data_IF_840149290259
#
_entry.id   IF_840149290259
#
_cell.length_a   1.000
_cell.length_b   1.000
_cell.length_c   1.000
_cell.angle_alpha   90.00
_cell.angle_beta   90.00
_cell.angle_gamma   90.00
#
_symmetry.space_group_name_H-M   'P 1'
#
loop_
_entity.id
_entity.type
_entity.pdbx_description
1 polymer ?
#
# COMPACT_ATOMS: atom_id res chain seq x y z
N UNK A 1 27.07 30.77 35.38
CA UNK A 1 25.71 31.70 34.52
C UNK A 1 25.71 32.28 33.59
N UNK A 2 24.96 32.80 32.93
CA UNK A 2 24.94 33.85 32.12
C UNK A 2 23.71 34.95 32.64
N UNK A 3 23.98 36.17 33.10
CA UNK A 3 22.95 36.85 33.25
C UNK A 3 21.91 37.32 32.03
N UNK A 4 20.54 36.90 33.03
CA UNK A 4 19.41 37.60 32.51
C UNK A 4 17.90 37.09 32.81
N UNK A 5 16.56 37.17 31.95
CA UNK A 5 15.54 36.80 32.56
C UNK A 5 15.33 35.69 32.78
N UNK A 6 14.61 34.42 33.55
CA UNK A 6 14.30 32.79 33.55
C UNK A 6 12.98 33.03 33.69
N UNK A 7 12.32 32.38 33.69
CA UNK A 7 10.94 31.91 33.82
C UNK A 7 10.89 31.52 35.67
N UNK A 8 9.69 31.88 36.20
CA UNK A 8 9.59 31.25 37.34
C UNK A 8 9.29 30.13 38.09
N UNK A 9 10.06 29.53 39.05
CA UNK A 9 9.84 27.92 39.44
C UNK A 9 8.41 27.44 39.11
N UNK A 10 8.49 26.01 38.23
CA UNK A 10 7.03 25.79 37.87
C UNK A 10 6.50 25.87 36.34
N UNK A 11 7.60 27.12 35.75
CA UNK A 11 7.14 27.48 34.44
C UNK A 11 8.69 27.15 33.43
N UNK A 12 8.03 27.32 32.00
CA UNK A 12 8.42 27.06 30.94
C UNK A 12 8.56 27.99 29.99
N UNK A 13 9.62 28.25 29.27
CA UNK A 13 9.66 29.58 28.41
C UNK A 13 9.12 28.54 26.80
N UNK A 14 8.26 29.46 26.33
CA UNK A 14 7.66 29.11 25.13
C UNK A 14 8.26 29.70 24.05
N UNK A 15 7.85 29.56 22.66
CA UNK A 15 8.73 30.18 21.32
C UNK A 15 8.28 31.57 21.21
N UNK A 16 7.36 32.28 21.92
CA UNK A 16 6.78 33.43 21.59
C UNK A 16 7.17 34.23 22.83
N UNK A 17 7.85 33.69 23.88
CA UNK A 17 9.00 34.46 25.26
C UNK A 17 8.42 33.91 26.31
N UNK A 18 7.09 33.87 26.32
CA UNK A 18 5.82 34.24 27.37
C UNK A 18 6.18 33.05 28.16
N UNK A 19 6.32 32.77 29.66
CA UNK A 19 6.46 31.62 30.44
C UNK A 19 5.17 31.04 30.92
N UNK A 20 5.12 29.48 30.60
CA UNK A 20 3.88 28.59 30.44
C UNK A 20 3.77 27.54 31.17
N UNK A 21 3.01 27.43 32.06
CA UNK A 21 2.61 25.72 32.61
C UNK A 21 3.57 24.81 31.09
N UNK A 22 4.24 23.71 31.76
CA UNK A 22 4.53 22.19 31.21
C UNK A 22 3.61 21.78 30.18
N UNK A 23 2.09 21.92 30.91
CA UNK A 23 1.15 21.28 30.21
C UNK A 23 0.14 22.09 29.15
N UNK A 24 0.55 23.40 29.42
CA UNK A 24 0.36 24.18 27.98
C UNK A 24 1.16 24.65 27.09
N UNK A 25 2.25 23.58 26.92
CA UNK A 25 3.21 23.31 25.85
C UNK A 25 2.93 22.96 24.45
N UNK A 26 3.07 23.23 23.57
CA UNK A 26 2.02 22.48 22.02
C UNK A 26 2.91 21.02 22.16
N UNK A 27 2.14 20.37 20.43
CA UNK A 27 3.15 19.09 20.19
C UNK A 27 3.25 19.78 18.58
N UNK A 28 4.78 18.64 18.00
CA UNK A 28 4.84 18.47 16.91
C UNK A 28 4.17 17.17 16.46
N UNK A 29 3.66 17.52 14.78
CA UNK A 29 3.04 16.59 14.41
C UNK A 29 3.56 16.70 12.94
N UNK A 30 4.94 15.48 12.26
CA UNK A 30 5.34 16.35 10.99
C UNK A 30 6.17 18.02 11.35
N UNK A 31 5.61 18.54 10.52
CA UNK A 31 6.30 20.03 10.63
C UNK A 31 5.20 21.23 11.41
N UNK A 32 4.28 20.50 11.60
CA UNK A 32 3.35 21.11 12.16
C UNK A 32 3.39 21.35 13.82
N UNK A 33 2.72 22.59 14.19
CA UNK A 33 2.69 22.75 15.89
C UNK A 33 1.11 22.53 16.18
N UNK A 34 0.71 22.00 17.07
CA UNK A 34 -0.54 21.53 17.91
C UNK A 34 -0.54 21.82 19.17
N UNK A 35 -1.61 23.04 19.25
CA UNK A 35 -2.24 23.38 20.84
C UNK A 35 -2.31 22.36 21.86
N UNK A 36 -1.93 22.26 23.13
CA UNK A 36 -2.76 21.31 24.35
C UNK A 36 -4.05 20.74 23.84
N UNK A 37 -4.43 19.70 24.14
CA UNK A 37 -5.76 19.49 23.92
C UNK A 37 -6.00 18.74 22.44
N UNK A 38 -5.25 19.14 21.53
CA UNK A 38 -5.56 18.77 19.86
C UNK A 38 -5.67 17.24 19.94
N UNK A 39 -6.21 17.11 18.91
CA UNK A 39 -6.09 15.84 18.52
C UNK A 39 -5.74 15.14 17.22
N UNK A 40 -5.05 14.37 17.30
CA UNK A 40 -4.60 13.78 16.23
C UNK A 40 -4.52 12.21 15.60
N UNK A 41 -4.84 11.32 14.34
CA UNK A 41 -4.96 9.97 14.59
C UNK A 41 -3.84 9.37 14.04
N UNK A 42 -3.19 8.26 14.78
CA UNK A 42 -2.25 7.60 13.98
C UNK A 42 -2.65 5.97 14.12
N UNK A 43 -2.89 6.03 12.79
CA UNK A 43 -3.43 4.92 12.45
C UNK A 43 -4.90 4.69 12.86
N UNK A 44 -5.36 3.73 13.37
CA UNK A 44 -7.01 3.62 14.39
C UNK A 44 -6.99 4.23 15.40
N UNK A 45 -5.66 4.71 16.24
CA UNK A 45 -5.53 5.26 17.59
C UNK A 45 -6.17 6.89 17.38
N UNK A 46 -6.75 7.56 17.84
CA UNK A 46 -6.33 8.92 18.82
C UNK A 46 -5.40 9.14 19.37
N UNK A 47 -4.87 10.46 19.18
CA UNK A 47 -3.57 10.92 20.28
C UNK A 47 -3.86 12.13 19.94
N UNK A 48 -4.14 12.55 21.80
CA UNK A 48 -4.20 13.56 22.58
C UNK A 48 -2.77 14.52 22.90
N UNK A 49 -2.62 15.77 22.76
CA UNK A 49 -1.48 16.84 22.82
C UNK A 49 -1.54 16.90 24.13
N UNK A 50 -0.89 16.51 25.25
CA UNK A 50 -0.56 16.85 26.35
C UNK A 50 0.86 17.04 26.86
N UNK A 51 1.58 18.69 27.18
CA UNK A 51 2.86 18.34 27.55
C UNK A 51 3.82 18.24 26.71
N UNK A 52 3.55 18.81 25.13
CA UNK A 52 4.88 18.47 24.20
C UNK A 52 4.76 16.86 23.70
N UNK A 53 3.75 15.73 24.53
CA UNK A 53 3.76 14.98 24.10
C UNK A 53 2.40 14.18 23.80
N UNK A 54 2.36 13.21 22.46
CA UNK A 54 1.12 12.48 22.15
C UNK A 54 0.75 10.99 23.02
N UNK A 55 -0.32 11.60 23.49
CA UNK A 55 -0.66 10.46 24.24
C UNK A 55 -2.22 9.62 23.60
N UNK A 56 -1.40 8.70 22.64
CA UNK A 56 -1.76 7.96 22.01
C UNK A 56 -2.67 6.87 22.48
N UNK A 57 -4.09 6.08 22.33
CA UNK A 57 -4.29 4.78 22.15
C UNK A 57 -3.46 3.34 22.21
N UNK A 58 -3.40 2.41 22.49
CA UNK A 58 -2.73 1.96 22.21
C UNK A 58 -3.62 0.43 21.07
N UNK A 59 -4.70 0.19 20.78
CA UNK A 59 -5.19 -0.86 19.82
C UNK A 59 -5.00 -1.03 18.07
N UNK A 60 -4.37 -1.85 18.50
CA UNK A 60 -3.76 -2.84 17.22
C UNK A 60 -4.74 -2.28 16.00
N UNK A 61 -4.15 -1.83 14.86
CA UNK A 61 -4.95 -1.91 13.28
C UNK A 61 -4.72 -2.31 12.82
N UNK A 62 -5.67 -2.05 12.04
CA UNK A 62 -5.49 -3.65 10.86
C UNK A 62 -4.44 -2.89 9.81
N UNK A 63 -3.66 -3.72 9.62
CA UNK A 63 -3.00 -3.76 8.31
C UNK A 63 -3.53 -3.38 6.79
N UNK A 64 -2.60 -2.86 5.76
CA UNK A 64 -2.78 -2.97 4.46
C UNK A 64 -1.86 -3.20 3.58
N UNK A 65 -1.31 -4.69 3.29
CA UNK A 65 -0.99 -4.84 1.73
C UNK A 65 -1.00 -4.15 0.40
N UNK A 66 -0.72 -3.67 -0.22
CA UNK A 66 -0.53 -3.16 -1.56
C UNK A 66 0.00 -4.00 -2.28
N UNK A 67 -0.66 -4.29 -4.10
CA UNK A 67 0.31 -4.35 -4.61
C UNK A 67 -0.25 -3.54 -6.03
N UNK A 68 0.55 -2.74 -6.82
CA UNK A 68 0.30 -1.87 -7.48
C UNK A 68 1.04 -1.74 -8.45
N UNK A 69 0.76 -1.32 -9.94
CA UNK A 69 1.56 -1.21 -11.37
C UNK A 69 2.11 -3.08 -12.15
N UNK A 70 2.23 -3.62 -11.08
CA UNK A 70 2.89 -5.39 -11.04
C UNK A 70 4.28 -4.66 -11.88
N UNK A 71 5.62 -3.80 -10.75
CA UNK A 71 6.04 -4.36 -10.18
C UNK A 71 6.25 -4.34 -8.75
N UNK A 72 5.15 -3.04 -8.24
CA UNK A 72 5.35 -2.55 -7.11
C UNK A 72 4.79 -2.65 -6.00
N UNK A 73 5.07 -3.42 -4.43
CA UNK A 73 4.37 -3.71 -3.46
C UNK A 73 4.66 -2.71 -2.65
N UNK A 74 3.86 -2.89 -0.97
CA UNK A 74 3.92 -2.70 0.14
C UNK A 74 3.51 -3.60 0.82
N UNK A 75 3.97 -4.05 1.82
CA UNK A 75 3.69 -4.91 2.99
C UNK A 75 2.97 -4.52 3.52
N UNK A 76 1.63 -5.67 4.87
CA UNK A 76 1.01 -4.97 5.67
C UNK A 76 1.39 -3.87 7.16
N UNK A 77 3.36 -4.09 6.74
CA UNK A 77 3.82 -2.84 7.92
C UNK A 77 4.76 -1.98 7.10
N UNK A 78 4.55 -1.90 6.26
CA UNK A 78 4.60 -0.71 5.46
C UNK A 78 6.61 -0.78 4.39
N UNK A 79 6.66 -1.83 4.45
CA UNK A 79 7.82 -2.28 3.47
C UNK A 79 7.33 -2.17 2.08
N UNK A 80 7.92 -1.53 1.36
CA UNK A 80 7.90 -1.07 0.23
C UNK A 80 8.54 -1.38 -0.82
N UNK A 81 8.29 -2.51 -1.66
CA UNK A 81 9.90 -3.59 -2.68
C UNK A 81 9.05 -3.33 -4.67
N UNK A 82 9.71 -3.99 -5.05
CA UNK A 82 9.54 -4.10 -6.28
C UNK A 82 9.54 -5.26 -6.68
N UNK A 83 9.40 -6.13 -7.56
CA UNK A 83 9.20 -7.68 -8.08
C UNK A 83 9.15 -7.37 -9.41
N UNK A 84 9.45 -8.11 -10.55
CA UNK A 84 9.23 -8.16 -11.93
C UNK A 84 8.52 -9.87 -11.89
N UNK A 85 8.13 -10.42 -11.09
CA UNK A 85 7.17 -11.48 -11.46
C UNK A 85 6.09 -11.27 -12.64
N UNK A 86 6.47 -12.95 -13.37
CA UNK A 86 5.51 -13.46 -14.57
C UNK A 86 5.00 -14.27 -14.54
N UNK A 87 4.29 -14.55 -12.68
CA UNK A 87 3.50 -16.03 -12.74
C UNK A 87 3.20 -15.70 -11.76
N UNK A 88 2.69 -16.72 -11.24
CA UNK A 88 1.23 -16.61 -9.99
C UNK A 88 2.29 -16.72 -8.56
N UNK A 89 1.98 -15.38 -7.25
CA UNK A 89 2.60 -15.85 -6.51
C UNK A 89 1.83 -15.83 -4.99
N UNK A 90 2.47 -15.97 -3.72
CA UNK A 90 1.38 -16.04 -3.14
C UNK A 90 1.15 -14.38 -2.43
N UNK A 91 0.48 -13.52 -2.59
CA UNK A 91 0.18 -12.26 -1.65
C UNK A 91 0.36 -12.23 -0.23
N UNK A 92 -0.53 -13.11 0.26
CA UNK A 92 -0.73 -13.35 2.14
C UNK A 92 -1.50 -14.88 1.94
N UNK A 93 -0.76 -15.38 3.16
CA UNK A 93 -1.43 -16.90 3.70
C UNK A 93 -1.77 -17.11 5.13
N UNK A 94 -2.84 -17.10 6.12
CA UNK A 94 -2.64 -17.54 7.38
C UNK A 94 -2.00 -19.12 7.42
N UNK A 95 -1.40 -18.86 8.75
CA UNK A 95 -0.65 -19.56 8.91
C UNK A 95 -0.84 -21.28 9.43
N UNK A 96 -2.38 -21.32 9.44
CA UNK A 96 -2.61 -22.39 9.57
C UNK A 96 -3.29 -22.93 8.15
N UNK A 97 -3.79 -22.42 7.44
CA UNK A 97 -4.42 -22.45 6.45
C UNK A 97 -5.87 -21.61 6.39
N UNK A 98 -5.93 -20.85 7.01
CA UNK A 98 -7.24 -20.75 7.13
C UNK A 98 -7.88 -19.61 5.97
N UNK A 99 -7.06 -19.15 5.38
CA UNK A 99 -7.02 -18.55 3.68
C UNK A 99 -5.94 -18.28 2.42
N UNK A 100 -5.40 -18.63 1.51
CA UNK A 100 -4.58 -17.60 0.68
C UNK A 100 -5.22 -16.90 -0.07
N UNK A 101 -4.35 -15.57 -0.26
CA UNK A 101 -4.86 -14.91 -1.39
C UNK A 101 -3.71 -15.24 -2.54
N UNK A 102 -3.28 -15.27 -3.63
CA UNK A 102 -2.56 -15.28 -4.84
C UNK A 102 -3.13 -14.34 -5.58
N UNK A 103 -1.97 -13.81 -6.72
CA UNK A 103 -1.68 -12.96 -7.63
C UNK A 103 -1.30 -13.60 -8.52
N UNK A 104 -1.60 -13.51 -10.02
CA UNK A 104 -1.02 -14.09 -11.18
C UNK A 104 -0.80 -12.97 -12.17
N UNK A 105 0.60 -12.71 -12.38
CA UNK A 105 1.00 -11.87 -13.11
C UNK A 105 1.85 -12.25 -14.65
N UNK A 106 1.07 -11.40 -15.26
CA UNK A 106 1.35 -11.68 -16.66
C UNK A 106 2.57 -10.45 -17.53
N UNK A 107 3.47 -10.98 -18.81
CA UNK A 107 3.96 -9.69 -19.33
C UNK A 107 2.81 -9.25 -19.92
N UNK A 108 2.86 -7.91 -20.24
CA UNK A 108 2.08 -6.76 -20.83
C UNK A 108 2.29 -5.40 -21.12
N UNK A 109 3.06 -5.63 -21.95
CA UNK A 109 4.33 -4.88 -22.43
C UNK A 109 5.36 -5.30 -23.06
N UNK A 110 6.19 -4.53 -23.96
CA UNK A 110 7.29 -5.23 -24.99
C UNK A 110 8.55 -4.68 -24.09
N UNK A 111 8.63 -3.77 -22.90
CA UNK A 111 9.55 -4.05 -22.11
C UNK A 111 9.93 -4.65 -20.89
N UNK A 112 8.88 -5.16 -20.84
CA UNK A 112 9.27 -6.98 -19.82
C UNK A 112 8.33 -6.47 -19.01
N UNK A 113 7.71 -5.98 -18.87
CA UNK A 113 6.75 -5.80 -17.65
C UNK A 113 5.51 -6.24 -17.84
N UNK A 114 5.17 -6.68 -16.33
CA UNK A 114 4.30 -7.41 -15.67
C UNK A 114 2.88 -6.84 -15.15
N UNK A 115 2.12 -7.20 -15.53
CA UNK A 115 0.28 -6.36 -14.96
C UNK A 115 -0.33 -8.08 -14.40
N UNK A 116 -0.98 -7.71 -13.18
CA UNK A 116 -2.13 -8.73 -12.48
C UNK A 116 -3.34 -9.03 -13.58
N UNK A 117 -3.15 -10.02 -13.78
CA UNK A 117 -4.38 -10.70 -15.15
C UNK A 117 -5.36 -11.65 -13.95
N UNK A 118 -4.90 -11.66 -12.71
CA UNK A 118 -6.20 -12.38 -11.76
C UNK A 118 -5.41 -12.56 -10.62
N UNK A 119 -6.79 -12.12 -9.45
CA UNK A 119 -6.61 -12.21 -7.87
C UNK A 119 -7.20 -13.17 -7.63
N UNK A 120 -6.72 -14.72 -6.90
CA UNK A 120 -7.92 -15.64 -6.66
C UNK A 120 -7.67 -15.67 -4.66
N UNK A 121 -8.82 -15.72 -4.18
CA UNK A 121 -9.19 -16.01 -3.14
C UNK A 121 -9.34 -17.53 -2.36
N UNK A 122 -8.80 -17.98 -1.51
CA UNK A 122 -9.16 -19.67 -1.23
C UNK A 122 -9.54 -19.89 0.15
N UNK A 123 -10.60 -20.11 0.21
CA UNK A 123 -10.99 -20.09 2.10
C UNK A 123 -12.13 -21.43 2.18
N UNK A 124 -11.52 -22.20 3.16
CA UNK A 124 -11.97 -23.69 2.62
C UNK A 124 -12.30 -23.93 1.48
N UNK A 125 -13.42 -24.73 1.18
CA UNK A 125 -13.32 -25.47 -0.22
C UNK A 125 -14.58 -23.94 -1.01
N UNK A 126 -14.41 -22.70 -0.96
CA UNK A 126 -14.56 -21.33 -1.63
C UNK A 126 -13.33 -20.82 -2.16
N UNK A 127 -13.83 -20.93 -3.56
CA UNK A 127 -12.01 -20.19 -4.26
C UNK A 127 -13.11 -19.35 -5.17
N UNK A 128 -12.37 -17.69 -5.04
CA UNK A 128 -12.86 -16.66 -5.71
C UNK A 128 -12.07 -16.27 -6.86
N UNK A 129 -12.27 -16.31 -7.82
CA UNK A 129 -10.66 -16.10 -8.84
C UNK A 129 -11.72 -15.00 -9.43
N UNK A 130 -11.06 -13.67 -9.42
CA UNK A 130 -11.02 -12.25 -10.20
C UNK A 130 -10.40 -12.20 -11.15
N UNK A 131 -11.35 -12.04 -12.28
CA UNK A 131 -10.42 -11.82 -13.67
C UNK A 131 -10.39 -10.03 -14.34
N UNK A 132 -9.17 -9.95 -14.98
CA UNK A 132 -9.07 -8.34 -15.87
C UNK A 132 -10.63 -8.49 -15.69
N UNK A 133 -10.80 -6.87 -15.98
CA UNK A 133 -12.11 -6.27 -16.49
C UNK A 133 -13.48 -6.52 -15.34
N UNK A 134 -13.04 -7.34 -14.46
CA UNK A 134 -13.96 -7.10 -12.81
C UNK A 134 -15.26 -8.44 -13.33
N UNK A 135 -14.89 -9.36 -13.83
CA UNK A 135 -15.16 -10.67 -14.06
C UNK A 135 -14.99 -11.32 -12.90
N UNK A 136 -15.73 -12.02 -12.09
CA UNK A 136 -15.60 -12.78 -10.88
C UNK A 136 -16.30 -14.59 -11.61
N UNK A 137 -15.72 -15.80 -11.03
CA UNK A 137 -15.78 -17.20 -11.15
C UNK A 137 -15.94 -16.89 -9.18
N UNK A 138 -16.87 -17.67 -8.79
CA UNK A 138 -16.60 -18.57 -7.46
C UNK A 138 -16.34 -20.28 -7.91
N UNK A 139 -15.55 -21.17 -7.13
CA UNK A 139 -15.68 -22.52 -7.47
C UNK A 139 -16.09 -22.68 -9.14
N UNK A 140 -15.61 -21.74 -9.89
CA UNK A 140 -15.24 -21.98 -11.82
C UNK A 140 -16.72 -21.36 -12.09
N UNK A 141 -17.88 -20.99 -11.43
CA UNK A 141 -18.78 -20.60 -12.19
C UNK A 141 -18.96 -18.93 -11.93
N UNK A 142 -19.06 -18.72 -13.31
CA UNK A 142 -19.34 -16.83 -13.34
C UNK A 142 -20.16 -16.54 -12.63
N UNK A 143 -20.08 -15.56 -11.46
CA UNK A 143 -21.24 -14.66 -10.80
C UNK A 143 -21.14 -13.29 -11.05
N UNK A 144 -22.69 -12.31 -10.94
CA UNK A 144 -22.05 -11.07 -10.47
C UNK A 144 -22.79 -10.52 -8.74
N UNK A 145 -21.44 -9.60 -8.56
CA UNK A 145 -21.89 -9.18 -7.17
C UNK A 145 -22.97 -8.04 -7.39
N UNK A 146 -23.83 -7.88 -6.18
CA UNK A 146 -23.06 -8.38 -4.90
C UNK A 146 -23.74 -10.19 -4.78
N UNK A 147 -23.12 -10.92 -4.02
CA UNK A 147 -23.36 -12.43 -3.66
C UNK A 147 -22.63 -12.59 -2.35
N UNK A 148 -23.59 -13.41 -1.43
CA UNK A 148 -23.32 -13.62 -0.14
C UNK A 148 -23.29 -15.40 0.11
N UNK A 149 -21.80 -15.70 0.53
CA UNK A 149 -22.07 -17.19 0.65
C UNK A 149 -21.69 -17.52 1.78
N UNK A 150 -23.62 -17.95 2.77
CA UNK A 150 -22.93 -18.03 4.14
C UNK A 150 -22.29 -18.97 4.71
N UNK A 151 -21.83 -19.76 3.95
CA UNK A 151 -20.83 -21.62 4.43
C UNK A 151 -19.39 -20.88 4.75
N UNK A 152 -18.78 -20.18 3.96
CA UNK A 152 -18.00 -19.38 3.89
C UNK A 152 -17.54 -18.34 4.65
N UNK A 153 -18.64 -17.91 4.74
CA UNK A 153 -18.82 -16.33 5.64
C UNK A 153 -17.83 -15.11 4.92
N UNK A 154 -18.33 -15.25 3.12
CA UNK A 154 -17.96 -14.74 2.11
C UNK A 154 -19.10 -13.73 1.68
N UNK A 155 -18.68 -12.51 1.33
CA UNK A 155 -19.58 -11.50 0.93
C UNK A 155 -18.75 -11.06 -0.41
N UNK A 156 -18.90 -11.02 -1.68
CA UNK A 156 -18.65 -10.07 -2.82
C UNK A 156 -19.56 -9.38 -3.19
N UNK A 157 -19.19 -8.02 -3.52
CA UNK A 157 -19.65 -6.54 -3.86
C UNK A 157 -19.11 -5.73 -4.93
N UNK A 158 -19.47 -4.54 -5.05
CA UNK A 158 -18.46 -3.60 -5.93
C UNK A 158 -18.51 -2.18 -5.19
N UNK A 159 -17.05 -1.92 -5.24
CA UNK A 159 -17.25 -0.71 -4.41
C UNK A 159 -16.58 0.46 -5.26
N UNK A 160 -17.63 1.06 -5.83
CA UNK A 160 -16.94 2.20 -6.83
C UNK A 160 -16.12 1.40 -8.30
N UNK A 161 -15.13 1.71 -8.26
CA UNK A 161 -14.35 0.98 -9.69
C UNK A 161 -13.80 -0.25 -8.88
N UNK A 162 -13.81 -1.07 -7.50
CA UNK A 162 -13.22 -2.07 -7.07
C UNK A 162 -14.01 -3.23 -6.81
N UNK A 163 -14.22 -4.70 -7.34
CA UNK A 163 -14.36 -5.82 -6.76
C UNK A 163 -13.63 -5.71 -5.41
N UNK A 164 -14.82 -5.64 -4.55
CA UNK A 164 -14.84 -6.09 -2.79
C UNK A 164 -15.05 -7.46 -2.38
N UNK A 165 -14.24 -8.11 -1.89
CA UNK A 165 -14.34 -9.59 -1.58
C UNK A 165 -14.06 -8.77 0.26
N UNK A 166 -15.37 -9.46 1.03
CA UNK A 166 -15.43 -9.33 2.58
C UNK A 166 -15.20 -10.63 3.46
N UNK A 167 -14.84 -10.87 4.34
CA UNK A 167 -14.63 -12.18 5.24
C UNK A 167 -15.15 -11.78 6.43
N UNK A 168 -16.03 -12.86 7.00
CA UNK A 168 -16.15 -12.88 8.55
C UNK A 168 -15.24 -13.07 9.48
N UNK A 169 -13.89 -13.64 9.00
CA UNK A 169 -12.13 -13.50 9.13
C UNK A 169 -12.06 -12.32 9.63
N UNK A 170 -12.31 -11.29 9.03
CA UNK A 170 -11.44 -9.76 8.93
C UNK A 170 -10.48 -9.60 8.09
N UNK A 171 -10.97 -10.51 6.82
CA UNK A 171 -10.04 -10.52 5.32
C UNK A 171 -10.87 -9.92 4.39
N UNK A 172 -10.39 -8.49 4.27
CA UNK A 172 -10.68 -7.87 3.02
C UNK A 172 -9.99 -7.66 1.92
N UNK A 173 -10.25 -7.56 0.41
CA UNK A 173 -9.41 -7.74 -0.75
C UNK A 173 -10.35 -6.82 -1.72
N UNK A 174 -9.65 -5.92 -1.95
CA UNK A 174 -10.35 -4.83 -2.83
C UNK A 174 -9.37 -5.13 -4.00
N UNK A 175 -9.78 -5.27 -5.02
CA UNK A 175 -9.10 -5.41 -6.59
C UNK A 175 -9.79 -4.47 -8.05
N UNK A 176 -9.19 -3.64 -8.66
CA UNK A 176 -10.39 -2.69 -9.64
C UNK A 176 -10.51 -3.57 -10.75
N UNK A 177 -10.05 -4.56 -10.61
CA UNK A 177 -9.47 -5.51 -12.26
C UNK A 177 -8.94 -5.17 -13.36
N UNK A 178 -7.82 -4.01 -13.12
CA UNK A 178 -6.79 -4.31 -13.44
C UNK A 178 -5.46 -4.14 -12.49
N UNK A 179 -4.79 -2.92 -12.31
CA UNK A 179 -3.13 -2.85 -12.02
C UNK A 179 -3.26 -2.67 -10.04
N UNK A 180 -4.62 -2.48 -9.57
CA UNK A 180 -4.75 -2.22 -7.84
C UNK A 180 -5.05 -3.27 -6.91
N UNK A 181 -4.28 -3.86 -6.71
CA UNK A 181 -5.03 -4.68 -5.37
C UNK A 181 -4.44 -4.33 -4.39
N UNK A 182 -5.40 -4.72 -3.08
CA UNK A 182 -5.26 -3.95 -1.70
C UNK A 182 -5.85 -5.22 -0.51
N UNK A 183 -4.93 -5.83 -0.20
CA UNK A 183 -5.16 -6.60 0.92
C UNK A 183 -5.40 -6.13 2.24
N UNK A 184 -6.33 -6.29 3.07
CA UNK A 184 -6.54 -5.59 3.97
C UNK A 184 -7.04 -6.84 5.36
N UNK A 185 -6.44 -6.47 6.31
CA UNK A 185 -6.33 -7.37 7.35
C UNK A 185 -6.42 -6.75 9.02
N UNK A 186 -7.92 -7.39 9.64
CA UNK A 186 -8.26 -6.98 11.14
C UNK A 186 -6.83 -7.58 11.89
N UNK A 187 -6.76 -7.18 13.15
CA UNK A 187 -5.39 -6.74 14.09
C UNK A 187 -5.59 -8.46 14.65
N UNK A 188 -6.51 -9.57 14.78
CA UNK A 188 -6.21 -10.87 14.07
C UNK A 188 -4.78 -11.44 12.99
N UNK A 189 -4.66 -12.07 13.25
CA UNK A 189 -3.52 -12.44 11.83
C UNK A 189 -2.42 -11.99 11.96
N UNK A 190 -2.31 -11.29 12.87
CA UNK A 190 -0.59 -10.75 13.20
C UNK A 190 0.14 -11.44 13.60
N UNK A 191 1.39 -11.49 12.86
CA UNK A 191 2.40 -12.35 13.08
C UNK A 191 1.44 -13.88 12.89
N UNK A 192 0.72 -13.72 12.15
CA UNK A 192 -0.04 -15.38 11.38
C UNK A 192 -0.01 -15.26 10.10
N UNK A 193 0.16 -14.91 9.11
CA UNK A 193 0.05 -14.79 7.58
C UNK A 193 1.85 -14.50 7.61
N UNK A 194 1.66 -14.53 6.05
CA UNK A 194 3.44 -15.07 5.05
C UNK A 194 2.78 -14.80 3.96
N UNK A 195 3.86 -14.28 3.35
CA UNK A 195 4.22 -13.91 1.50
C UNK A 195 4.78 -13.02 1.04
N UNK A 196 4.84 -12.45 -0.16
CA UNK A 196 4.68 -11.30 -0.40
C UNK A 196 4.56 -9.79 0.21
N UNK A 197 2.90 -9.97 1.44
CA UNK A 197 2.63 -8.88 2.30
C UNK A 197 3.28 -9.41 3.00
N UNK A 198 4.39 -9.76 3.75
CA UNK A 198 5.34 -9.72 4.65
C UNK A 198 4.55 -10.59 5.83
N UNK A 199 4.51 -10.30 6.97
CA UNK A 199 4.36 -11.06 8.04
C UNK A 199 3.37 -10.45 8.68
N UNK A 200 3.17 -8.93 9.04
CA UNK A 200 1.95 -8.32 9.95
C UNK A 200 2.35 -8.60 11.57
N UNK A 201 3.42 -8.23 12.08
CA UNK A 201 3.84 -7.90 13.11
C UNK A 201 4.21 -6.99 13.66
N UNK A 202 4.56 -6.12 12.71
CA UNK A 202 4.88 -4.26 12.78
C UNK A 202 6.37 -3.98 12.20
N UNK A 203 7.21 -5.27 12.42
CA UNK A 203 8.63 -4.69 11.71
C UNK A 203 8.58 -5.13 10.35
N UNK A 204 8.97 -3.80 9.59
CA UNK A 204 9.07 -4.01 8.38
C UNK A 204 10.81 -4.01 7.64
N UNK A 205 11.66 -4.74 8.91
CA UNK A 205 12.66 -4.79 8.54
C UNK A 205 12.97 -6.28 8.13
N UNK A 206 11.99 -6.99 8.62
CA UNK A 206 11.61 -8.78 8.43
C UNK A 206 11.29 -9.09 7.14
N UNK A 207 10.43 -8.13 6.94
CA UNK A 207 9.17 -8.46 5.87
C UNK A 207 9.28 -9.69 4.78
N UNK A 208 11.31 -9.40 4.79
CA UNK A 208 11.36 -10.18 3.85
C UNK A 208 12.21 -11.67 3.99
N UNK A 209 11.31 -12.30 4.62
CA UNK A 209 11.48 -13.61 5.04
C UNK A 209 10.88 -14.43 4.19
N UNK A 210 12.03 -15.44 3.70
CA UNK A 210 11.33 -15.87 2.52
C UNK A 210 10.41 -17.19 2.63
N UNK A 211 9.92 -18.13 2.11
CA UNK A 211 9.17 -19.67 1.96
C UNK A 211 10.03 -20.13 3.37
N UNK A 212 10.91 -20.49 3.78
CA UNK A 212 11.77 -21.11 4.47
C UNK A 212 11.95 -20.58 5.92
N UNK A 213 11.42 -19.71 6.10
CA UNK A 213 11.46 -18.72 7.48
C UNK A 213 13.08 -18.10 7.34
N UNK A 214 13.82 -17.34 5.96
CA UNK A 214 15.35 -17.02 6.29
C UNK A 214 14.75 -15.21 5.93
N UNK A 215 15.51 -14.57 6.32
CA UNK A 215 16.06 -13.27 6.11
C UNK A 215 16.57 -13.37 4.67
N UNK A 216 15.49 -12.57 3.29
CA UNK A 216 16.54 -12.15 1.66
C UNK A 216 16.83 -10.89 1.93
N UNK A 217 17.93 -11.07 1.68
CA UNK A 217 18.90 -8.94 1.57
C UNK A 217 18.21 -8.34 -0.14
N UNK A 218 17.85 -9.34 -0.69
CA UNK A 218 17.09 -8.69 -1.97
C UNK A 218 15.35 -8.84 -2.27
N UNK A 219 14.63 -8.04 -2.72
CA UNK A 219 13.48 -8.16 -3.42
C UNK A 219 13.38 -9.34 -4.37
N UNK A 220 14.07 -9.49 -5.17
CA UNK A 220 13.95 -10.75 -5.80
C UNK A 220 14.48 -12.07 -5.70
N UNK A 221 15.40 -12.53 -4.49
CA UNK A 221 15.54 -13.54 -3.94
C UNK A 221 14.05 -13.79 -2.84
N UNK A 222 13.55 -12.77 -2.21
CA UNK A 222 12.52 -12.98 -1.35
C UNK A 222 11.25 -13.19 -2.98
N UNK A 223 11.19 -12.72 -3.81
CA UNK A 223 9.95 -12.57 -4.22
C UNK A 223 9.85 -14.34 -5.21
N UNK A 224 11.03 -14.84 -5.26
CA UNK A 224 11.21 -15.54 -5.87
C UNK A 224 10.94 -17.06 -4.98
N UNK A 225 11.23 -16.77 -3.77
CA UNK A 225 10.76 -17.74 -2.55
C UNK A 225 9.22 -17.94 -2.63
N UNK A 226 8.37 -17.16 -3.05
CA UNK A 226 6.75 -17.05 -2.69
C UNK A 226 6.21 -17.42 -4.19
N UNK A 227 6.73 -18.21 -5.34
CA UNK A 227 6.28 -18.38 -6.41
C UNK A 227 5.64 -19.75 -5.77
N UNK A 228 4.15 -20.22 -6.47
CA UNK A 228 3.67 -21.03 -6.78
C UNK A 228 4.13 -22.59 -7.24
N UNK A 229 4.90 -22.27 -8.53
CA UNK A 229 5.03 -23.37 -9.38
C UNK A 229 6.70 -23.20 -9.72
N UNK A 230 7.29 -24.28 -9.66
CA UNK A 230 8.72 -24.58 -9.84
C UNK A 230 8.94 -23.57 -11.29
N UNK A 231 8.10 -24.13 -12.14
CA UNK A 231 7.50 -24.14 -13.80
C UNK A 231 8.23 -22.17 -13.92
N UNK A 232 7.86 -21.27 -12.85
CA UNK A 232 7.75 -20.09 -12.84
C UNK A 232 9.16 -19.59 -12.87
N UNK A 233 9.74 -18.93 -13.81
CA UNK A 233 11.24 -18.25 -13.88
C UNK A 233 11.14 -17.14 -12.65
N UNK A 234 12.67 -17.39 -12.31
CA UNK A 234 13.48 -16.65 -11.81
C UNK A 234 13.63 -14.87 -12.11
N UNK A 235 12.82 -13.83 -11.39
CA UNK A 235 13.76 -12.60 -11.66
C UNK A 235 14.42 -12.48 -10.93
N UNK A 236 15.81 -12.16 -11.95
CA UNK A 236 17.44 -11.19 -11.79
C UNK A 236 17.46 -10.22 -11.48
N UNK A 237 17.42 -9.47 -10.35
CA UNK A 237 17.85 -8.11 -10.60
C UNK A 237 18.90 -7.38 -11.42
N UNK A 238 20.13 -8.57 -12.18
CA UNK A 238 20.62 -7.72 -13.16
C UNK A 238 20.26 -8.00 -14.38
N UNK A 239 19.27 -8.27 -14.70
CA UNK A 239 18.44 -8.59 -15.99
C UNK A 239 17.55 -7.68 -15.99
N UNK A 240 17.13 -7.12 -15.13
CA UNK A 240 15.58 -6.43 -14.97
C UNK A 240 16.50 -4.73 -14.98
N UNK A 241 15.74 -4.04 -16.37
CA UNK A 241 16.19 -2.55 -17.24
C UNK A 241 15.30 -1.98 -16.35
N UNK A 242 15.03 -0.53 -16.28
CA UNK A 242 13.93 0.23 -16.21
C UNK A 242 13.66 0.50 -17.23
N UNK A 243 12.28 0.40 -17.24
CA UNK A 243 11.33 0.53 -18.96
C UNK A 243 11.69 1.77 -19.27
N UNK A 244 11.86 3.03 -18.59
CA UNK A 244 11.85 4.65 -19.51
C UNK A 244 13.61 3.98 -20.22
N UNK A 245 14.28 3.11 -19.62
CA UNK A 245 15.45 3.36 -20.48
C UNK A 245 15.50 2.23 -21.73
N UNK A 246 14.60 1.28 -22.19
CA UNK A 246 14.22 0.58 -23.12
C UNK A 246 13.45 1.69 -24.23
N UNK A 247 12.34 2.26 -23.47
CA UNK A 247 11.51 3.10 -23.92
C UNK A 247 11.65 4.32 -23.50
N UNK A 248 13.12 5.30 -24.15
CA UNK A 248 13.91 6.35 -23.91
C UNK A 248 12.82 7.68 -24.24
N UNK A 249 12.05 7.06 -25.43
CA UNK A 249 10.91 8.42 -25.86
C UNK A 249 9.94 8.39 -25.22
N UNK A 250 9.52 7.54 -24.20
CA UNK A 250 8.21 8.10 -23.12
C UNK A 250 8.87 8.91 -21.80
N UNK A 251 9.74 8.62 -21.59
CA UNK A 251 10.49 9.11 -20.66
C UNK A 251 10.21 10.90 -19.91
N UNK A 252 10.45 11.79 -21.13
CA UNK A 252 9.78 12.82 -21.21
C UNK A 252 8.56 13.27 -20.97
N UNK A 253 7.15 12.49 -21.24
CA UNK A 253 6.00 12.35 -21.31
C UNK A 253 5.65 11.82 -19.84
N UNK A 254 6.18 10.37 -19.31
CA UNK A 254 6.34 9.96 -18.13
C UNK A 254 6.61 11.15 -16.46
N UNK A 255 7.55 11.79 -17.23
CA UNK A 255 8.24 12.26 -16.13
C UNK A 255 7.15 13.65 -15.84
N UNK A 256 6.86 14.21 -16.68
CA UNK A 256 5.63 15.53 -17.43
C UNK A 256 4.50 14.94 -16.20
N UNK A 257 3.77 13.67 -16.85
CA UNK A 257 2.54 13.38 -16.34
C UNK A 257 2.54 13.39 -14.83
N UNK A 258 3.41 12.08 -14.60
CA UNK A 258 3.75 11.83 -12.80
C UNK A 258 4.33 13.13 -12.77
N UNK A 259 4.86 14.20 -12.75
CA UNK A 259 4.96 15.67 -12.02
C UNK A 259 3.99 16.27 -11.05
N UNK A 260 2.88 15.77 -11.70
CA UNK A 260 1.77 16.01 -10.55
C UNK A 260 1.57 16.02 -9.30
N UNK A 261 2.05 14.61 -9.11
CA UNK A 261 2.40 13.71 -7.51
C UNK A 261 3.51 15.15 -6.51
N UNK A 262 4.29 15.58 -6.91
CA UNK A 262 5.16 16.85 -6.60
C UNK A 262 4.60 18.00 -6.54
N UNK A 263 3.70 18.19 -6.79
CA UNK A 263 2.96 19.43 -7.22
C UNK A 263 2.24 19.80 -6.09
N UNK A 264 1.69 21.16 -5.73
CA UNK A 264 0.84 21.84 -4.86
C UNK A 264 -0.94 20.83 -4.51
N UNK A 265 -1.10 20.32 -5.60
CA UNK A 265 -2.37 19.52 -5.28
C UNK A 265 -2.06 18.00 -4.37
N UNK A 266 -0.89 17.99 -4.31
CA UNK A 266 -0.63 16.72 -3.68
C UNK A 266 -0.01 17.14 -2.52
N UNK A 267 0.99 18.35 -1.88
CA UNK A 267 1.39 18.48 -0.84
C UNK A 267 1.26 18.48 0.32
N UNK A 268 -0.40 18.78 0.27
CA UNK A 268 -0.70 18.51 2.09
C UNK A 268 -0.38 16.96 1.94
N UNK A 269 -0.17 15.70 1.45
CA UNK A 269 -0.17 14.32 1.86
C UNK A 269 1.48 14.37 1.80
N UNK A 270 2.53 15.10 1.67
CA UNK A 270 3.58 14.93 1.23
C UNK A 270 4.63 14.65 3.00
N UNK A 271 4.47 15.34 3.95
CA UNK A 271 4.41 15.01 5.21
C UNK A 271 3.98 13.56 5.78
N UNK A 272 3.19 13.29 5.10
CA UNK A 272 2.05 11.69 5.74
C UNK A 272 2.66 10.73 4.87
N UNK A 273 2.59 10.85 3.52
CA UNK A 273 3.51 9.74 3.11
C UNK A 273 4.23 9.97 1.81
N UNK A 274 5.76 9.26 2.05
CA UNK A 274 6.85 10.12 1.37
C UNK A 274 6.86 9.97 -0.25
N UNK A 275 6.29 10.95 -0.92
CA UNK A 275 6.17 10.98 -2.40
C UNK A 275 6.99 10.70 -3.28
N UNK A 276 8.32 10.97 -3.31
CA UNK A 276 9.50 10.29 -3.90
C UNK A 276 9.02 9.30 -4.69
N UNK A 277 8.72 7.87 -3.56
CA UNK A 277 8.92 6.27 -4.11
C UNK A 277 7.88 6.02 -5.16
N UNK A 278 6.61 7.02 -4.84
CA UNK A 278 5.08 7.00 -5.91
C UNK A 278 5.32 7.80 -7.21
N UNK A 279 6.42 8.91 -7.10
CA UNK A 279 6.54 9.59 -8.38
C UNK A 279 7.59 8.81 -9.25
N UNK A 280 8.57 7.74 -9.02
CA UNK A 280 9.39 7.27 -9.37
C UNK A 280 8.27 5.65 -9.97
N UNK A 281 7.99 5.01 -8.86
CA UNK A 281 6.64 3.76 -9.42
C UNK A 281 5.82 4.34 -10.43
N UNK A 282 5.22 5.66 -10.65
CA UNK A 282 4.73 6.46 -11.82
C UNK A 282 5.25 6.48 -13.18
N UNK A 283 5.92 6.56 -12.76
CA UNK A 283 7.46 7.45 -14.58
C UNK A 283 7.70 5.43 -14.64
N UNK A 284 8.15 4.89 -13.84
CA UNK A 284 7.91 3.04 -14.29
C UNK A 284 7.03 2.90 -15.25
N UNK A 285 5.59 2.89 -14.25
CA UNK A 285 4.69 2.46 -15.01
C UNK A 285 4.16 2.97 -16.40
N UNK A 286 4.44 4.37 -16.30
CA UNK A 286 4.23 5.46 -17.43
C UNK A 286 5.15 4.73 -18.50
N UNK A 287 6.23 4.78 -18.30
CA UNK A 287 6.98 4.03 -19.26
C UNK A 287 6.63 2.35 -19.47
N UNK A 288 6.88 1.65 -18.90
CA UNK A 288 6.40 0.45 -19.58
C UNK A 288 5.05 0.35 -19.85
N UNK A 289 4.42 0.48 -19.85
CA UNK A 289 2.91 0.60 -20.46
C UNK A 289 3.09 1.15 -22.11
N UNK A 290 3.25 0.32 -22.66
CA UNK A 290 3.45 0.95 -24.57
C UNK A 290 2.51 -0.02 -25.42
N UNK A 291 1.97 -0.97 -24.79
CA UNK A 291 1.02 -1.87 -25.80
C UNK A 291 -0.45 -1.15 -25.60
N UNK A 292 -0.16 0.08 -25.58
CA UNK A 292 -2.05 0.76 -25.57
C UNK A 292 -2.15 0.62 -23.86
N UNK A 293 -3.30 1.53 -23.88
CA UNK A 293 -3.41 1.74 -22.19
C UNK A 293 -2.83 2.65 -21.24
N UNK A 294 -1.45 3.11 -22.27
CA UNK A 294 -1.08 4.09 -21.21
C UNK A 294 -1.22 5.16 -20.23
N UNK A 295 -2.63 6.07 -20.33
CA UNK A 295 -3.53 6.31 -19.48
C UNK A 295 -4.10 5.48 -18.65
N UNK A 296 -4.42 4.43 -18.43
CA UNK A 296 -4.43 3.53 -17.59
C UNK A 296 -3.45 3.31 -16.41
N UNK A 297 -2.77 3.06 -16.88
CA UNK A 297 -1.32 2.94 -16.42
C UNK A 297 -0.85 4.08 -15.42
N UNK A 298 -0.88 5.06 -15.93
CA UNK A 298 -0.36 6.44 -15.34
C UNK A 298 -1.40 7.08 -14.57
N UNK A 299 -3.00 6.85 -14.82
CA UNK A 299 -4.22 6.84 -14.16
C UNK A 299 -4.27 6.04 -12.88
N UNK A 300 -3.67 4.86 -12.70
CA UNK A 300 -3.37 3.62 -11.46
C UNK A 300 -2.93 4.37 -10.65
N UNK A 301 -1.89 4.13 -11.22
CA UNK A 301 -0.13 4.94 -10.48
C UNK A 301 -0.23 6.46 -9.50
N UNK A 302 -1.05 7.21 -10.12
CA UNK A 302 -1.64 8.53 -9.55
C UNK A 302 -2.56 7.87 -8.73
N UNK A 303 -3.62 7.42 -8.68
CA UNK A 303 -4.89 6.52 -8.32
C UNK A 303 -4.18 6.31 -6.94
N UNK A 304 -2.90 5.15 -6.94
CA UNK A 304 -2.42 4.73 -5.57
C UNK A 304 -2.23 5.54 -4.33
N UNK A 305 -1.41 6.52 -4.64
CA UNK A 305 -1.21 7.98 -3.95
C UNK A 305 -1.80 8.45 -3.50
N UNK A 306 -2.94 9.22 -4.14
CA UNK A 306 -3.99 9.22 -3.39
C UNK A 306 -4.97 8.60 -2.69
N UNK A 307 -4.66 6.91 -3.17
CA UNK A 307 -5.80 6.38 -1.97
C UNK A 307 -4.41 6.07 -0.55
N UNK A 308 -3.38 6.31 -0.63
CA UNK A 308 -2.14 6.46 0.48
C UNK A 308 -2.39 7.71 0.89
N UNK A 309 -2.71 8.53 0.34
CA UNK A 309 -2.91 10.12 1.29
C UNK A 309 -4.85 9.66 1.86
N UNK A 310 -5.65 9.14 1.21
CA UNK A 310 -6.70 9.06 1.76
C UNK A 310 -7.01 7.95 3.30
N UNK A 311 -5.67 7.02 2.82
CA UNK A 311 -5.72 6.13 4.27
C UNK A 311 -4.88 6.71 5.33
N UNK A 312 -4.74 7.93 5.28
CA UNK A 312 -3.92 9.08 6.50
C UNK A 312 -4.88 9.97 6.48
N UNK A 313 -6.20 10.50 5.80
CA UNK A 313 -7.43 11.37 6.09
C UNK A 313 -7.39 12.51 5.34
N UNK A 314 -6.11 12.40 4.63
CA UNK A 314 -6.02 13.19 3.39
C UNK A 314 -6.41 13.07 1.99
N UNK A 315 -7.73 13.44 2.20
CA UNK A 315 -8.37 13.15 0.88
C UNK A 315 -8.56 14.40 -0.25
N UNK A 316 -7.70 14.08 -1.75
CA UNK A 316 -7.16 14.66 -2.50
C UNK A 316 -8.52 14.61 -3.82
N UNK A 317 -9.04 15.84 -3.98
CA UNK A 317 -9.33 15.80 -5.50
C UNK A 317 -8.96 16.27 -6.75
N UNK A 318 -8.22 15.05 -7.24
CA UNK A 318 -7.03 15.25 -8.53
C UNK A 318 -7.49 15.11 -9.79
N UNK A 319 -8.87 14.54 -10.18
CA UNK A 319 -9.00 13.97 -11.00
C UNK A 319 -9.62 14.85 -12.01
N UNK A 320 -9.34 15.36 -13.38
CA UNK A 320 -10.02 16.63 -14.15
C UNK A 320 -9.79 15.72 -15.75
N UNK A 321 -10.78 16.54 -16.04
CA UNK A 321 -10.75 16.50 -18.00
C UNK A 321 -9.33 16.43 -18.75
N UNK A 322 -8.44 17.00 -18.01
CA UNK A 322 -7.29 17.03 -18.73
C UNK A 322 -6.23 15.86 -18.26
N UNK A 323 -6.57 15.11 -16.83
CA UNK A 323 -6.05 14.40 -15.86
C UNK A 323 -7.52 13.23 -15.75
N UNK A 324 -7.34 11.98 -15.99
CA UNK A 324 -7.92 10.79 -15.38
C UNK A 324 -9.37 11.08 -14.86
#
# INVERSE_FOLDING_TARGET
CVPGCHCPAGLVLAEDGQCVLPSACPCHHGTQLYPPGSQIRRGCNACVCQGQRWHCGREECAGTCVATGDPHYVTFDGRAFSFLGDCEYLLAREVTGLFAITAENVPCGTGGVTCTKSVMVVMGNTIVHMLRGRDVTVNGVSVRPPKVYSGSGLTLERAGLFLLLLSRLGLVVLWDGGTRVYVRLEPQHRGRVAGLCGNFDGDAENDFTSRQGVMEPTPELFGNSWRLSLLCPEVNGADTRHPCTESPHRAPWARRRCGILRQRLFAPCHDAVPCQRFYDWCVFDACGCDSGGDCECLCTAIATYAEECGRRGIHIRWRSQELC
#
